data_IF_065775674755
#
_entry.id   IF_065775674755
#
_cell.length_a   1.000
_cell.length_b   1.000
_cell.length_c   1.000
_cell.angle_alpha   90.00
_cell.angle_beta   90.00
_cell.angle_gamma   90.00
#
_symmetry.space_group_name_H-M   'P 1'
#
loop_
_entity.id
_entity.type
_entity.pdbx_description
1 polymer ?
#
# COMPACT_ATOMS: atom_id res chain seq x y z
N UNK A 1 9.52 7.69 -13.02
CA UNK A 1 9.37 6.88 -11.83
C UNK A 1 8.28 6.14 -11.33
N UNK A 2 7.20 6.84 -11.63
CA UNK A 2 5.57 5.66 -10.78
C UNK A 2 5.53 5.21 -12.25
N UNK A 3 5.87 5.45 -13.63
CA UNK A 3 5.47 4.43 -15.00
C UNK A 3 6.10 3.13 -14.91
N UNK A 4 7.22 3.23 -14.03
CA UNK A 4 7.92 2.04 -14.15
C UNK A 4 6.93 0.56 -13.59
N UNK A 5 6.18 1.63 -12.51
CA UNK A 5 5.23 0.61 -11.42
C UNK A 5 4.40 0.24 -12.24
N UNK A 6 3.76 0.83 -12.89
CA UNK A 6 2.11 0.98 -13.98
C UNK A 6 2.09 -0.48 -14.68
N UNK A 7 3.55 -1.01 -14.75
CA UNK A 7 3.45 -2.42 -15.60
C UNK A 7 3.38 -3.52 -14.62
N UNK A 8 3.24 -3.54 -13.40
CA UNK A 8 3.53 -4.69 -12.62
C UNK A 8 1.90 -5.40 -12.83
N UNK A 9 1.95 -6.56 -12.67
CA UNK A 9 0.80 -7.38 -12.22
C UNK A 9 1.23 -8.61 -11.23
N UNK A 10 -0.10 -8.98 -10.50
CA UNK A 10 0.15 -9.99 -9.44
C UNK A 10 0.39 -11.45 -9.74
N UNK A 11 1.13 -12.03 -8.87
CA UNK A 11 1.55 -13.05 -9.24
C UNK A 11 1.93 -14.22 -7.97
N UNK A 12 1.91 -15.28 -8.21
CA UNK A 12 2.09 -16.17 -7.00
C UNK A 12 2.69 -15.90 -5.51
N UNK A 13 3.93 -15.11 -6.72
CA UNK A 13 4.84 -14.98 -5.81
C UNK A 13 5.27 -13.21 -5.87
N UNK A 14 4.24 -12.42 -5.87
CA UNK A 14 4.38 -11.10 -6.10
C UNK A 14 3.25 -10.44 -5.86
N UNK A 15 3.05 -9.64 -4.57
CA UNK A 15 1.54 -9.33 -4.06
C UNK A 15 0.98 -7.65 -4.18
N UNK A 16 0.38 -7.52 -3.38
CA UNK A 16 -0.05 -6.24 -3.21
C UNK A 16 1.12 -5.54 -1.99
N UNK A 17 1.53 -6.26 -0.96
CA UNK A 17 2.54 -6.19 -0.19
C UNK A 17 4.27 -5.95 -0.89
N UNK A 18 4.57 -6.92 -1.58
CA UNK A 18 5.81 -6.92 -2.27
C UNK A 18 5.69 -6.02 -3.26
N UNK A 19 4.87 -5.06 -3.70
CA UNK A 19 4.64 -3.75 -4.73
C UNK A 19 4.40 -2.58 -4.21
N UNK A 20 3.71 -2.54 -2.99
CA UNK A 20 4.22 -1.61 -1.65
C UNK A 20 5.63 -1.73 -1.39
N UNK A 21 6.14 -2.61 -1.15
CA UNK A 21 7.76 -1.66 -0.27
C UNK A 21 8.55 -1.70 -1.63
N UNK A 22 8.67 -2.33 -3.24
CA UNK A 22 9.04 -1.77 -3.97
C UNK A 22 8.40 -0.30 -4.33
N UNK A 23 7.33 0.30 -4.25
CA UNK A 23 6.85 1.34 -4.25
C UNK A 23 7.42 2.40 -3.35
N UNK A 24 7.83 1.77 -2.33
CA UNK A 24 8.45 2.79 -1.28
C UNK A 24 9.73 2.75 -1.41
N UNK A 25 10.79 1.92 -1.69
CA UNK A 25 11.92 2.27 -1.88
C UNK A 25 12.28 2.67 -3.13
N UNK A 26 11.27 2.82 -4.33
CA UNK A 26 11.46 3.27 -5.39
C UNK A 26 11.44 5.22 -4.85
N UNK A 27 10.50 5.89 -4.11
CA UNK A 27 9.83 6.50 -3.72
C UNK A 27 10.80 7.21 -2.69
N UNK A 28 11.09 6.95 -1.63
CA UNK A 28 12.07 7.48 -1.00
C UNK A 28 13.60 6.74 -0.40
N UNK A 29 13.93 5.92 -1.40
CA UNK A 29 15.02 5.44 -1.22
C UNK A 29 15.45 4.13 0.06
N UNK A 30 14.15 4.12 0.70
CA UNK A 30 14.34 3.25 1.93
C UNK A 30 13.90 1.60 2.21
N UNK A 31 14.43 1.22 2.46
CA UNK A 31 13.49 -0.11 2.40
C UNK A 31 12.21 -0.17 3.71
N UNK A 32 11.33 -0.91 3.05
CA UNK A 32 9.75 -0.95 4.66
C UNK A 32 9.57 -2.52 4.56
N UNK A 33 10.34 -3.60 3.85
CA UNK A 33 10.06 -5.29 4.22
C UNK A 33 9.94 -5.33 5.38
N UNK A 34 10.79 -4.91 6.32
CA UNK A 34 10.91 -5.65 8.16
C UNK A 34 10.17 -4.65 8.94
N UNK A 35 9.43 -3.48 8.36
CA UNK A 35 8.33 -2.59 9.17
C UNK A 35 7.23 -3.23 8.81
N UNK A 36 7.04 -4.05 7.17
CA UNK A 36 5.71 -4.33 7.10
C UNK A 36 5.70 -5.91 8.09
N UNK A 37 6.80 -6.38 7.68
CA UNK A 37 6.81 -7.52 8.80
C UNK A 37 6.47 -7.61 9.90
N UNK A 38 7.32 -6.44 10.77
CA UNK A 38 7.21 -6.48 12.03
C UNK A 38 5.00 -5.73 12.30
N UNK A 39 4.53 -4.88 11.63
CA UNK A 39 3.70 -4.60 11.67
C UNK A 39 2.75 -5.69 11.26
N UNK A 40 2.74 -6.76 10.45
CA UNK A 40 1.80 -7.82 10.64
C UNK A 40 1.91 -8.73 11.68
N UNK A 41 2.52 -9.04 12.05
CA UNK A 41 3.30 -9.94 13.37
C UNK A 41 3.12 -9.17 14.81
N UNK A 42 2.19 -7.82 14.57
CA UNK A 42 2.20 -6.83 15.70
C UNK A 42 3.28 -7.00 16.73
N UNK A 43 4.40 -6.99 15.61
CA UNK A 43 5.58 -6.80 16.74
C UNK A 43 6.07 -5.26 17.29
N UNK A 44 5.75 -4.47 16.05
CA UNK A 44 6.38 -2.98 16.24
C UNK A 44 5.22 -2.06 15.23
N UNK A 45 3.85 -1.65 15.63
CA UNK A 45 3.19 -0.50 14.72
C UNK A 45 3.77 0.52 14.45
N UNK A 46 3.47 0.56 12.64
CA UNK A 46 3.68 1.48 12.37
C UNK A 46 2.85 2.85 12.85
N UNK A 47 3.53 4.00 12.93
CA UNK A 47 2.84 5.30 13.25
C UNK A 47 1.79 5.41 12.67
N UNK A 48 0.19 5.24 13.28
CA UNK A 48 -1.32 6.00 13.08
C UNK A 48 -1.16 7.49 12.47
N UNK A 49 -1.58 7.36 11.45
CA UNK A 49 -2.54 9.17 10.53
C UNK A 49 -3.81 9.26 10.92
N UNK A 50 -4.14 9.98 11.24
CA UNK A 50 -5.73 10.90 10.78
C UNK A 50 -6.04 11.29 9.79
N UNK A 51 -4.80 11.48 9.05
CA UNK A 51 -5.35 12.10 7.63
C UNK A 51 -4.19 11.52 6.47
N UNK A 52 -4.47 11.34 5.10
CA UNK A 52 -3.26 10.57 4.54
C UNK A 52 -2.32 11.58 3.85
N UNK A 53 -0.72 11.32 4.10
CA UNK A 53 0.45 12.14 4.20
C UNK A 53 1.17 11.91 2.71
N UNK A 54 1.61 12.26 1.79
CA UNK A 54 2.53 11.75 1.09
C UNK A 54 3.54 11.26 1.66
N UNK A 55 5.04 10.67 1.62
CA UNK A 55 4.00 9.12 1.38
C UNK A 55 3.69 8.38 2.17
N UNK A 56 2.44 7.87 2.64
CA UNK A 56 2.31 7.28 3.38
C UNK A 56 1.46 5.70 3.32
N UNK A 57 1.57 4.53 4.13
CA UNK A 57 0.42 3.14 3.68
C UNK A 57 -0.91 4.04 3.95
N UNK A 58 -1.51 3.05 2.74
CA UNK A 58 -3.00 2.35 3.16
C UNK A 58 -3.41 1.25 3.32
N UNK A 59 -4.24 1.00 4.03
CA UNK A 59 -4.47 -0.82 4.60
C UNK A 59 -6.25 -0.53 4.74
N UNK A 60 -6.74 -0.96 3.94
CA UNK A 60 -8.05 -1.76 3.72
C UNK A 60 -8.50 -2.76 4.56
N UNK A 61 -9.59 -3.01 4.99
CA UNK A 61 -9.44 -4.16 5.50
C UNK A 61 -11.25 -4.36 5.42
N UNK A 62 -11.85 -5.52 4.87
CA UNK A 62 -13.61 -5.96 5.15
C UNK A 62 -13.46 -7.02 5.41
N UNK A 63 -14.78 -7.53 6.22
CA UNK A 63 -15.25 -8.96 6.34
C UNK A 63 -15.24 -9.80 5.04
N UNK A 64 -15.17 -9.52 4.36
CA UNK A 64 -16.04 -9.85 2.54
C UNK A 64 -14.75 -9.75 1.85
N UNK A 65 -13.32 -9.28 1.94
CA UNK A 65 -12.63 -9.23 0.96
C UNK A 65 -10.86 -9.47 1.67
N UNK A 66 -10.29 -10.15 1.13
CA UNK A 66 -8.94 -10.12 1.73
C UNK A 66 -8.45 -9.09 2.00
N UNK A 67 -7.35 -8.57 3.09
CA UNK A 67 -7.15 -6.98 3.46
C UNK A 67 -6.18 -6.88 1.92
N UNK A 68 -6.12 -5.19 2.26
CA UNK A 68 -5.28 -4.93 0.80
C UNK A 68 -4.39 -3.77 1.06
N UNK A 69 -3.63 -3.20 0.80
CA UNK A 69 -2.53 -2.51 0.87
C UNK A 69 -1.90 -1.74 -0.16
N UNK A 70 -2.08 -0.20 0.18
CA UNK A 70 -1.21 0.52 -1.53
C UNK A 70 -0.21 2.02 -0.62
N UNK A 71 -0.08 2.25 -1.13
CA UNK A 71 0.92 3.83 -1.58
C UNK A 71 0.45 4.82 -2.00
N UNK A 72 0.38 5.88 -0.09
CA UNK A 72 -0.46 7.00 -0.50
C UNK A 72 0.91 8.20 -1.14
N UNK A 73 0.62 8.46 -2.20
CA UNK A 73 1.69 9.57 -3.01
C UNK A 73 1.16 10.09 -3.96
N UNK A 74 1.39 11.64 -3.66
CA UNK A 74 0.86 12.88 -4.73
C UNK A 74 -0.99 12.89 -4.72
N UNK A 75 -1.42 12.88 -4.16
CA UNK A 75 -2.91 12.30 -3.86
C UNK A 75 -3.78 11.35 -4.66
N UNK A 76 -2.95 10.77 -4.71
CA UNK A 76 -3.52 9.26 -5.00
C UNK A 76 -2.70 8.15 -4.66
N UNK A 77 -3.56 6.85 -4.33
CA UNK A 77 -2.86 5.21 -4.45
C UNK A 77 -2.71 4.93 -5.05
N UNK A 78 -1.67 4.17 -5.74
CA UNK A 78 -0.47 3.26 -6.11
C UNK A 78 -0.95 2.15 -4.99
N UNK A 79 -1.59 1.00 -6.11
CA UNK A 79 -1.94 -0.34 -5.46
C UNK A 79 -1.34 -1.41 -6.33
N UNK A 80 -1.74 -2.76 -5.98
CA UNK A 80 -1.67 -4.11 -6.93
C UNK A 80 -2.50 -4.20 -6.66
N UNK A 81 -4.08 -4.40 -7.67
CA UNK A 81 -4.86 -5.27 -7.52
C UNK A 81 -4.50 -6.16 -8.32
N UNK A 82 -5.45 -6.92 -9.45
CA UNK A 82 -4.99 -8.12 -10.44
C UNK A 82 -3.40 -7.11 -11.38
N UNK A 83 -3.97 -6.04 -11.57
CA UNK A 83 -2.46 -5.19 -12.21
C UNK A 83 -2.74 -3.79 -11.70
N UNK A 84 -0.80 -3.29 -11.30
CA UNK A 84 -0.88 -1.88 -10.97
C UNK A 84 -1.62 -0.93 -11.19
N UNK A 85 -2.81 0.26 -10.30
CA UNK A 85 -3.09 1.39 -10.84
C UNK A 85 -2.84 2.36 -9.59
N UNK A 86 -2.71 3.43 -10.25
CA UNK A 86 -2.55 4.71 -9.75
C UNK A 86 -3.54 5.49 -9.93
N UNK A 87 -4.58 5.65 -8.62
CA UNK A 87 -6.10 6.18 -8.39
C UNK A 87 -6.37 7.25 -7.51
N UNK A 88 -7.44 8.06 -7.44
CA UNK A 88 -7.91 8.09 -6.53
C UNK A 88 -8.27 7.47 -5.17
N UNK A 89 -8.08 7.83 -4.15
CA UNK A 89 -8.01 6.57 -2.79
C UNK A 89 -10.06 6.42 -3.12
N UNK A 90 -10.57 7.63 -3.41
CA UNK A 90 -12.06 7.79 -3.26
C UNK A 90 -12.54 6.63 -4.82
N UNK A 91 -11.61 6.28 -5.43
CA UNK A 91 -11.57 5.22 -6.43
C UNK A 91 -11.58 3.31 -5.93
N UNK A 92 -11.38 3.66 -4.44
CA UNK A 92 -11.10 2.08 -4.27
C UNK A 92 -12.01 1.65 -3.11
N UNK A 93 -12.87 1.15 -3.55
CA UNK A 93 -14.16 0.72 -2.49
C UNK A 93 -14.45 -0.74 -2.45
N UNK A 94 -15.51 -1.25 -1.58
CA UNK A 94 -16.11 -2.64 -0.82
C UNK A 94 -14.97 -2.87 0.29
N UNK A 95 -14.51 -2.14 0.78
CA UNK A 95 -13.73 -2.27 1.82
C UNK A 95 -14.21 -1.07 3.41
N UNK A 96 -14.83 -1.85 4.43
CA UNK A 96 -15.33 -1.47 5.76
C UNK A 96 -14.43 -0.53 6.27
N UNK A 97 -13.02 -0.61 6.45
CA UNK A 97 -12.27 0.62 6.92
C UNK A 97 -10.77 0.83 5.75
N UNK A 98 -10.45 1.69 5.88
CA UNK A 98 -9.43 2.50 5.53
C UNK A 98 -8.32 3.19 6.62
N UNK A 99 -7.27 2.99 6.81
CA UNK A 99 -6.16 3.30 7.89
C UNK A 99 -4.78 3.94 6.98
N UNK A 100 -4.23 4.84 7.85
CA UNK A 100 -3.22 5.42 7.41
C UNK A 100 -1.80 5.19 8.53
N UNK A 101 -0.77 4.71 7.87
CA UNK A 101 0.25 4.67 8.31
C UNK A 101 1.29 5.34 8.24
N UNK A 102 2.47 5.65 9.30
CA UNK A 102 4.13 6.12 8.40
C UNK A 102 5.00 5.45 9.17
#
# INVERSE_FOLDING_TARGET
MIEQLLNRERRADYDCQDFVNEAWELITGEDLAQRLLDHQNHRKLLERLDEPVSPCLVYFSSARYENHVGLFYSGKVLHLANAAQYVPLDLIFGFDQCEFYR
#
